data_IF_535977730690
#
_entry.id   IF_535977730690
#
_cell.length_a   1.000
_cell.length_b   1.000
_cell.length_c   1.000
_cell.angle_alpha   90.00
_cell.angle_beta   90.00
_cell.angle_gamma   90.00
#
_symmetry.space_group_name_H-M   'P 1'
#
loop_
_entity.id
_entity.type
_entity.pdbx_description
1 polymer ?
#
# COMPACT_ATOMS: atom_id res chain seq x y z
N UNK A 1 -27.99 16.62 4.60
CA UNK A 1 -26.43 17.17 4.56
C UNK A 1 -25.76 16.98 2.94
N UNK A 2 -25.69 17.46 2.38
CA UNK A 2 -25.67 17.57 0.84
C UNK A 2 -23.42 17.12 1.32
N UNK A 3 -23.55 15.81 0.54
CA UNK A 3 -22.07 15.23 0.52
C UNK A 3 -21.81 16.14 -0.81
N UNK A 4 -20.36 16.29 -0.47
CA UNK A 4 -19.94 17.10 -1.74
C UNK A 4 -19.37 16.38 -3.10
N UNK A 5 -19.98 16.30 -3.91
CA UNK A 5 -20.17 15.67 -5.32
C UNK A 5 -18.90 15.87 -5.71
N UNK A 6 -17.76 15.12 -5.87
CA UNK A 6 -16.42 15.98 -6.57
C UNK A 6 -16.96 15.89 -8.17
N UNK A 7 -16.39 17.12 -8.54
CA UNK A 7 -16.84 17.13 -9.80
C UNK A 7 -15.35 16.18 -10.63
N UNK A 8 -15.70 15.80 -12.12
CA UNK A 8 -15.37 14.66 -12.66
C UNK A 8 -13.85 14.88 -12.84
N UNK A 9 -13.63 16.28 -13.10
CA UNK A 9 -12.14 16.95 -13.36
C UNK A 9 -11.45 17.10 -12.07
N UNK A 10 -11.92 17.41 -10.84
CA UNK A 10 -11.32 17.33 -10.03
C UNK A 10 -11.20 15.99 -9.13
N UNK A 11 -11.74 15.06 -9.40
CA UNK A 11 -11.43 13.44 -9.02
C UNK A 11 -10.06 12.74 -10.08
N UNK A 12 -10.17 13.26 -11.18
CA UNK A 12 -8.79 13.19 -11.75
C UNK A 12 -8.04 13.73 -11.16
N UNK A 13 -7.81 14.84 -11.10
CA UNK A 13 -6.64 15.70 -10.66
C UNK A 13 -6.19 14.59 -9.49
N UNK A 14 -7.09 14.75 -9.04
CA UNK A 14 -6.93 13.56 -6.86
C UNK A 14 -6.02 12.77 -7.49
N UNK A 15 -6.71 11.48 -8.06
CA UNK A 15 -6.05 9.96 -8.72
C UNK A 15 -4.88 10.64 -9.18
N UNK A 16 -4.19 11.34 -10.48
CA UNK A 16 -3.53 11.23 -10.49
C UNK A 16 -2.42 11.93 -9.39
N UNK A 17 -2.43 12.85 -8.43
CA UNK A 17 -1.33 13.19 -7.94
C UNK A 17 -1.22 11.88 -6.52
N UNK A 18 -2.46 11.05 -6.50
CA UNK A 18 -2.43 10.01 -5.65
C UNK A 18 -1.33 9.09 -6.36
N UNK A 19 -1.71 8.59 -7.45
CA UNK A 19 -0.82 7.56 -8.26
C UNK A 19 0.87 8.22 -8.22
N UNK A 20 1.37 9.50 -8.24
CA UNK A 20 2.45 10.09 -8.32
C UNK A 20 3.24 9.75 -7.06
N UNK A 21 2.71 9.95 -5.85
CA UNK A 21 2.73 9.78 -4.37
C UNK A 21 2.84 7.66 -3.84
N UNK A 22 1.92 7.27 -4.72
CA UNK A 22 2.12 5.94 -5.02
C UNK A 22 3.16 5.58 -5.38
N UNK A 23 3.85 6.20 -6.59
CA UNK A 23 5.22 5.84 -7.24
C UNK A 23 6.34 5.68 -5.99
N UNK A 24 6.29 6.99 -5.41
CA UNK A 24 7.47 6.81 -4.32
C UNK A 24 7.41 5.76 -3.09
N UNK A 25 5.84 5.62 -2.71
CA UNK A 25 5.78 4.54 -1.69
C UNK A 25 5.99 3.25 -2.28
N UNK A 26 5.92 2.91 -3.54
CA UNK A 26 5.92 1.83 -3.95
C UNK A 26 7.37 1.73 -4.15
N UNK A 27 8.65 2.38 -4.34
CA UNK A 27 10.01 2.34 -4.46
C UNK A 27 10.38 2.17 -2.35
N UNK A 28 9.76 2.65 -1.77
CA UNK A 28 10.34 2.89 -0.28
C UNK A 28 9.95 1.04 0.26
N UNK A 29 8.63 0.45 -0.59
CA UNK A 29 8.40 -0.50 0.23
C UNK A 29 9.09 -2.33 -0.56
N UNK A 30 9.70 -1.24 -1.83
CA UNK A 30 10.54 -2.35 -2.28
C UNK A 30 11.83 -2.19 -1.70
N UNK A 31 12.39 -1.05 -1.39
CA UNK A 31 13.46 -1.16 -0.55
C UNK A 31 13.02 -1.85 0.94
N UNK A 32 11.94 -1.87 1.38
CA UNK A 32 11.85 -2.33 2.60
C UNK A 32 11.54 -4.15 2.56
N UNK A 33 11.10 -4.47 1.28
CA UNK A 33 10.97 -5.99 0.89
C UNK A 33 12.21 -6.55 0.64
N UNK A 34 13.06 -5.36 0.17
CA UNK A 34 14.69 -6.32 -0.02
C UNK A 34 15.36 -6.55 1.10
N UNK A 35 15.65 -5.56 1.80
CA UNK A 35 15.89 -5.28 3.63
C UNK A 35 15.42 -6.37 3.89
N UNK A 36 14.05 -6.49 3.84
CA UNK A 36 13.96 -8.02 5.02
C UNK A 36 13.86 -9.77 4.43
N UNK A 37 14.10 -9.21 2.73
CA UNK A 37 14.46 -10.82 2.29
C UNK A 37 15.93 -11.21 2.60
N UNK A 38 17.01 -10.08 2.99
CA UNK A 38 18.02 -10.44 3.27
C UNK A 38 18.33 -10.39 4.70
N UNK A 39 16.87 -10.46 5.27
CA UNK A 39 17.39 -10.73 6.96
C UNK A 39 17.46 -8.94 7.94
N UNK A 40 17.40 -8.00 7.10
CA UNK A 40 18.48 -6.63 7.79
C UNK A 40 16.98 -5.84 8.19
N UNK A 41 15.87 -5.89 7.46
CA UNK A 41 14.50 -4.97 7.84
C UNK A 41 14.04 -5.04 9.34
N UNK A 42 14.27 -3.77 9.90
CA UNK A 42 14.01 -3.40 11.39
C UNK A 42 12.49 -3.55 11.85
N UNK A 43 11.94 -3.58 12.99
CA UNK A 43 10.77 -3.31 13.34
C UNK A 43 10.32 -2.03 12.55
N UNK A 44 11.04 -1.25 12.48
CA UNK A 44 10.27 0.43 12.52
C UNK A 44 9.93 0.46 10.48
N UNK A 45 10.92 -0.78 9.84
CA UNK A 45 10.47 -0.69 8.28
C UNK A 45 9.39 -1.77 8.36
N UNK A 46 9.54 -2.19 8.91
CA UNK A 46 8.05 -3.23 8.85
C UNK A 46 6.64 -2.27 9.20
N UNK A 47 6.57 -2.10 10.15
CA UNK A 47 5.64 -0.53 10.65
C UNK A 47 5.49 0.26 9.64
N UNK A 48 6.85 0.90 8.90
CA UNK A 48 6.54 1.91 7.34
C UNK A 48 5.92 1.48 6.63
N UNK A 49 6.02 0.30 6.35
CA UNK A 49 5.12 -1.10 5.47
C UNK A 49 3.74 -0.66 5.29
N UNK A 50 3.55 -1.46 6.47
CA UNK A 50 1.82 -1.41 7.19
C UNK A 50 1.14 -0.19 7.20
N UNK A 51 2.16 1.30 7.28
CA UNK A 51 1.33 2.49 7.32
C UNK A 51 1.50 2.63 5.91
N UNK A 52 2.31 2.62 5.22
CA UNK A 52 2.27 2.88 4.21
C UNK A 52 0.53 2.26 3.12
N UNK A 53 0.31 1.01 3.80
CA UNK A 53 -0.44 0.01 2.91
C UNK A 53 -1.22 0.47 3.71
N UNK A 54 -1.83 1.02 4.81
CA UNK A 54 -3.03 1.46 5.47
C UNK A 54 -3.48 2.55 4.78
N UNK A 55 -2.31 3.83 4.26
CA UNK A 55 -2.84 4.73 3.69
C UNK A 55 -3.47 4.81 2.41
N UNK A 56 -2.79 3.76 1.89
CA UNK A 56 -3.22 3.28 0.28
C UNK A 56 -4.32 2.81 0.23
N UNK A 57 -4.63 1.66 1.29
CA UNK A 57 -6.00 1.19 1.46
C UNK A 57 -7.27 1.91 1.85
N UNK A 58 -7.00 3.22 2.70
CA UNK A 58 -8.00 4.53 2.96
C UNK A 58 -8.00 5.18 1.77
N UNK A 59 -7.13 5.29 0.84
CA UNK A 59 -7.43 6.47 -0.08
C UNK A 59 -7.73 5.82 -1.33
N UNK A 60 -7.51 4.64 -1.65
CA UNK A 60 -7.52 3.97 -3.03
C UNK A 60 -8.90 3.73 -3.53
N UNK A 61 -9.65 3.44 -2.32
CA UNK A 61 -11.41 3.38 -2.41
C UNK A 61 -12.00 4.50 -3.23
N UNK A 62 -12.27 5.62 -2.73
CA UNK A 62 -12.40 6.80 -3.21
C UNK A 62 -11.95 7.28 -4.27
N UNK A 63 -11.04 7.12 -5.08
CA UNK A 63 -10.66 7.71 -5.95
C UNK A 63 -10.88 6.64 -7.23
N UNK A 64 -11.98 5.53 -7.26
CA UNK A 64 -12.26 4.94 -8.15
C UNK A 64 -10.92 3.57 -8.49
N UNK A 65 -9.84 3.54 -7.44
CA UNK A 65 -8.92 2.72 -7.43
C UNK A 65 -9.57 1.11 -6.80
N UNK A 66 -10.47 0.72 -6.56
CA UNK A 66 -10.63 -0.13 -5.62
C UNK A 66 -9.61 -1.46 -5.57
N UNK A 67 -9.49 -2.35 -6.50
CA UNK A 67 -8.37 -2.88 -6.71
C UNK A 67 -7.21 -2.70 -6.05
N UNK A 68 -6.50 -1.94 -6.12
CA UNK A 68 -5.39 -1.23 -5.65
C UNK A 68 -5.81 -1.23 -4.40
N UNK A 69 -6.78 -0.74 -3.64
CA UNK A 69 -7.09 -0.06 -2.09
C UNK A 69 -7.65 -1.58 -1.61
N UNK A 70 -8.33 -2.68 -2.39
CA UNK A 70 -8.64 -3.93 -1.65
C UNK A 70 -7.47 -5.00 -1.09
N UNK A 71 -5.93 -4.65 -2.42
CA UNK A 71 -4.86 -5.42 -2.62
C UNK A 71 -4.36 -4.80 -0.86
N UNK A 72 -3.78 -3.60 -1.11
CA UNK A 72 -3.10 -3.04 0.03
C UNK A 72 -3.88 -3.37 1.37
N UNK A 73 -5.09 -3.30 1.30
CA UNK A 73 -5.86 -3.70 2.72
C UNK A 73 -5.75 -5.74 3.13
N UNK A 74 -5.81 -5.98 2.12
CA UNK A 74 -5.65 -7.26 2.35
C UNK A 74 -3.82 -8.21 3.19
N UNK A 75 -2.91 -6.93 2.12
CA UNK A 75 -1.26 -7.05 2.27
C UNK A 75 -1.38 -6.37 4.22
N UNK A 76 -2.13 -5.51 4.16
CA UNK A 76 -2.12 -4.71 6.19
C UNK A 76 -2.68 -5.65 6.82
N UNK A 77 -3.64 -6.49 6.65
CA UNK A 77 -4.18 -7.48 7.42
C UNK A 77 -3.22 -8.23 7.97
N UNK A 78 -2.23 -9.13 7.01
CA UNK A 78 -0.95 -9.79 7.02
C UNK A 78 0.04 -9.21 8.33
N UNK A 79 0.31 -7.93 7.71
CA UNK A 79 0.85 -6.96 9.04
C UNK A 79 0.49 -6.60 10.22
N UNK A 80 -0.39 -6.32 10.35
CA UNK A 80 -1.45 -6.17 11.57
C UNK A 80 -1.00 -7.68 12.56
N UNK A 81 -1.60 -8.78 11.77
CA UNK A 81 -1.72 -10.02 12.30
C UNK A 81 -0.02 -10.48 13.27
N UNK A 82 0.68 -9.63 12.36
CA UNK A 82 2.13 -10.28 12.47
C UNK A 82 2.81 -9.35 13.40
N UNK A 83 2.50 -7.74 13.35
CA UNK A 83 3.34 -6.78 14.12
C UNK A 83 2.39 -6.83 15.26
N UNK A 84 0.89 -6.74 15.55
CA UNK A 84 0.28 -5.77 16.43
C UNK A 84 -0.17 -7.31 17.14
N UNK A 85 -0.70 -8.31 16.60
CA UNK A 85 -1.26 -9.58 17.16
C UNK A 85 -0.49 -10.78 17.60
N UNK A 86 0.76 -10.48 16.74
CA UNK A 86 1.62 -11.21 17.33
C UNK A 86 1.47 -13.07 16.36
N UNK A 87 0.66 -13.03 15.36
CA UNK A 87 0.19 -13.93 14.90
C UNK A 87 0.75 -14.02 13.81
N UNK A 88 1.32 -15.17 13.21
CA UNK A 88 2.37 -15.61 12.13
C UNK A 88 3.46 -14.84 12.35
N UNK A 89 4.07 -15.40 10.77
CA UNK A 89 5.81 -14.77 10.66
C UNK A 89 6.23 -13.89 9.55
N UNK A 90 7.42 -12.93 10.05
CA UNK A 90 7.84 -11.53 9.16
C UNK A 90 7.79 -12.24 7.86
N UNK A 91 7.73 -13.68 7.63
CA UNK A 91 8.20 -14.60 6.02
C UNK A 91 6.48 -14.18 5.64
N UNK A 92 5.80 -14.20 6.37
CA UNK A 92 3.93 -14.28 5.96
C UNK A 92 4.01 -12.48 5.32
N UNK A 93 4.64 -11.30 6.11
CA UNK A 93 5.14 -9.85 5.51
C UNK A 93 5.54 -9.88 4.13
N UNK A 94 6.95 -10.64 4.08
CA UNK A 94 7.38 -10.69 2.61
C UNK A 94 6.45 -11.42 1.76
N UNK A 95 6.60 -12.33 2.23
CA UNK A 95 5.17 -12.73 0.80
C UNK A 95 4.36 -11.96 0.46
N UNK A 96 3.40 -11.20 1.37
CA UNK A 96 2.44 -10.32 0.69
C UNK A 96 2.61 -9.47 0.27
N UNK A 97 3.52 -8.38 0.61
CA UNK A 97 4.24 -7.20 0.18
C UNK A 97 4.79 -7.22 -1.11
N UNK A 98 5.46 -8.84 -1.56
CA UNK A 98 5.91 -9.15 -2.65
C UNK A 98 4.91 -8.87 -3.93
N UNK A 99 3.70 -9.88 -3.69
CA UNK A 99 2.61 -9.79 -4.24
C UNK A 99 1.96 -8.61 -4.11
N UNK A 100 1.56 -7.56 -3.67
CA UNK A 100 1.42 -6.60 -3.69
C UNK A 100 2.25 -5.33 -4.43
N UNK A 101 3.30 -5.74 -4.03
CA UNK A 101 4.36 -4.93 -5.73
C UNK A 101 4.01 -5.05 -6.48
N UNK A 102 3.90 -6.90 -6.69
CA UNK A 102 3.54 -7.47 -8.26
C UNK A 102 2.47 -6.48 -9.06
N UNK A 103 1.46 -6.80 -8.03
CA UNK A 103 0.30 -6.05 -8.54
C UNK A 103 0.50 -4.40 -8.53
N UNK A 104 0.64 -3.66 -7.75
CA UNK A 104 0.62 -2.28 -7.69
C UNK A 104 1.57 -1.41 -8.71
N UNK A 105 2.70 -2.96 -9.38
CA UNK A 105 3.27 -2.32 -10.57
C UNK A 105 2.34 -1.58 -11.70
N UNK A 106 1.45 -2.10 -11.99
CA UNK A 106 0.25 -1.64 -12.71
C UNK A 106 0.06 -0.07 -13.25
N UNK A 107 -0.21 0.31 -11.37
CA UNK A 107 -0.72 1.10 -11.47
C UNK A 107 0.48 2.42 -11.15
N UNK A 108 1.67 2.11 -11.32
CA UNK A 108 2.87 3.35 -11.48
C UNK A 108 3.26 3.62 -12.42
N UNK A 109 2.91 2.31 -13.71
CA UNK A 109 3.04 2.48 -15.34
C UNK A 109 1.92 3.63 -15.67
N UNK A 110 0.54 3.75 -15.00
CA UNK A 110 -0.36 4.14 -15.31
C UNK A 110 0.30 5.92 -14.25
N UNK A 111 0.88 6.16 -13.91
CA UNK A 111 1.32 7.28 -13.37
C UNK A 111 1.74 8.68 -14.46
#
# INVERSE_FOLDING_TARGET
>A
MSGLQLSSSALIRLRAGFLRVHVERHDRMEEILAAARAGEASSDDLSEAQTILHRIAGAAGSLGLAPLGDAARETELVFIAVLEDGQGEVQECITALDWFLGLSLDYCDAA
#
